data_IF_351741346300
#
_entry.id   IF_351741346300
#
_cell.length_a   1.000
_cell.length_b   1.000
_cell.length_c   1.000
_cell.angle_alpha   90.00
_cell.angle_beta   90.00
_cell.angle_gamma   90.00
#
_symmetry.space_group_name_H-M   'P 1'
#
loop_
_entity.id
_entity.type
_entity.pdbx_description
1 polymer ?
#
# COMPACT_ATOMS: atom_id res chain seq x y z
N UNK A 1 -7.18 13.43 3.07
CA UNK A 1 -8.06 12.48 2.62
C UNK A 1 -9.02 11.55 3.66
N UNK A 2 -9.58 11.19 3.39
CA UNK A 2 -10.23 10.34 4.41
C UNK A 2 -9.32 8.71 4.67
N UNK A 3 -9.05 8.37 5.53
CA UNK A 3 -8.29 6.96 5.60
C UNK A 3 -9.19 5.68 4.86
N UNK A 4 -8.94 4.83 4.06
CA UNK A 4 -9.09 3.81 3.35
C UNK A 4 -8.95 2.57 4.31
N UNK A 5 -9.81 2.02 4.71
CA UNK A 5 -9.88 0.25 5.34
C UNK A 5 -10.08 -0.21 3.99
N UNK A 6 -9.32 -1.44 3.85
CA UNK A 6 -8.71 -2.13 3.12
C UNK A 6 -10.16 -3.46 2.53
N UNK A 7 -10.67 -3.75 4.10
CA UNK A 7 -11.78 -4.84 3.98
C UNK A 7 -13.17 -4.04 4.18
N UNK A 8 -13.55 -2.76 4.48
CA UNK A 8 -14.77 -2.02 4.01
C UNK A 8 -14.61 -1.90 2.58
N UNK A 9 -13.42 -1.89 2.01
CA UNK A 9 -13.97 -1.20 0.54
C UNK A 9 -14.01 -2.71 -0.47
N UNK A 10 -13.82 -3.93 0.33
CA UNK A 10 -13.69 -5.19 -0.10
C UNK A 10 -15.29 -5.27 -0.13
N UNK A 11 -16.06 -4.80 1.12
CA UNK A 11 -17.27 -5.26 1.18
C UNK A 11 -18.25 -4.51 0.63
N UNK A 12 -17.87 -3.21 0.79
CA UNK A 12 -18.73 -2.29 -0.36
C UNK A 12 -18.26 -2.33 -2.09
N UNK A 13 -17.56 -3.38 -2.52
CA UNK A 13 -17.09 -3.35 -3.91
C UNK A 13 -16.92 -4.75 -4.13
N UNK A 14 -17.91 -5.38 -4.52
CA UNK A 14 -17.70 -6.85 -4.81
C UNK A 14 -18.20 -7.04 -5.70
N UNK A 15 -18.71 -5.82 -6.90
CA UNK A 15 -18.97 -6.71 -8.19
C UNK A 15 -17.08 -5.55 -8.66
N UNK A 16 -16.66 -4.94 -8.64
CA UNK A 16 -15.44 -4.12 -9.19
C UNK A 16 -14.20 -6.14 -9.03
N UNK A 17 -14.51 -6.14 -7.71
CA UNK A 17 -14.02 -7.34 -7.59
C UNK A 17 -13.86 -8.69 -8.55
N UNK A 18 -15.29 -9.15 -8.54
CA UNK A 18 -14.92 -9.89 -9.81
C UNK A 18 -15.00 -9.17 -11.53
N UNK A 19 -15.24 -8.08 -11.34
CA UNK A 19 -14.68 -7.54 -12.81
C UNK A 19 -13.13 -7.95 -13.17
N UNK A 20 -12.36 -7.73 -11.72
CA UNK A 20 -11.07 -7.71 -11.84
C UNK A 20 -10.77 -6.21 -11.60
N UNK A 21 -11.31 -5.09 -11.42
CA UNK A 21 -10.83 -3.48 -11.14
C UNK A 21 -10.71 -3.04 -10.08
N UNK A 22 -11.04 -4.11 -9.15
CA UNK A 22 -10.37 -3.77 -7.59
C UNK A 22 -10.07 -4.89 -7.73
N UNK A 23 -8.56 -5.32 -7.14
CA UNK A 23 -7.87 -6.26 -6.63
C UNK A 23 -6.91 -6.49 -5.49
N UNK A 24 -7.04 -7.55 -4.66
CA UNK A 24 -5.97 -7.87 -3.59
C UNK A 24 -5.27 -8.76 -3.85
N UNK A 25 -3.90 -8.10 -3.23
CA UNK A 25 -1.79 -9.07 -3.60
C UNK A 25 -2.03 -10.32 -2.63
N UNK A 26 -1.38 -10.86 -2.62
CA UNK A 26 -1.16 -12.26 -1.96
C UNK A 26 -0.47 -11.73 -0.81
N UNK A 27 -0.81 -11.92 0.56
CA UNK A 27 -0.54 -11.76 1.96
C UNK A 27 1.25 -12.01 2.07
N UNK A 28 2.18 -11.90 1.12
CA UNK A 28 3.28 -11.86 1.52
C UNK A 28 4.23 -10.72 1.96
N UNK A 29 3.53 -9.13 2.03
CA UNK A 29 4.51 -8.45 2.42
C UNK A 29 4.42 -8.30 3.87
N UNK A 30 5.72 -7.99 4.55
CA UNK A 30 5.46 -7.37 6.08
C UNK A 30 5.65 -5.76 6.01
N UNK A 31 5.28 -5.48 7.23
CA UNK A 31 4.91 -3.99 7.31
C UNK A 31 6.08 -2.99 8.29
N UNK A 32 6.97 -2.03 7.29
CA UNK A 32 7.36 -0.72 7.55
C UNK A 32 7.08 0.26 8.06
N UNK A 33 8.14 1.40 8.77
CA UNK A 33 7.09 2.50 8.76
C UNK A 33 6.32 2.68 9.69
N UNK A 34 6.32 4.54 10.14
CA UNK A 34 4.81 4.38 11.20
C UNK A 34 3.53 4.35 10.52
N UNK A 35 3.79 4.85 8.95
CA UNK A 35 2.47 4.45 8.26
C UNK A 35 2.00 3.66 8.23
N UNK A 36 1.04 2.74 9.04
CA UNK A 36 0.29 1.40 8.94
C UNK A 36 -0.67 1.88 8.08
N UNK A 37 -1.10 2.42 7.18
CA UNK A 37 -2.42 3.39 6.20
C UNK A 37 -1.76 3.81 5.47
N UNK A 38 -2.10 3.90 4.24
CA UNK A 38 -1.37 4.55 3.56
C UNK A 38 -2.15 4.05 1.78
N UNK A 39 -2.58 5.31 0.99
CA UNK A 39 -2.85 5.11 0.27
C UNK A 39 -2.56 6.32 -1.05
N UNK A 40 -2.57 6.18 -2.74
CA UNK A 40 -1.87 7.07 -3.57
C UNK A 40 -2.03 5.94 -4.68
N UNK A 41 -2.01 7.23 -6.21
CA UNK A 41 -1.88 6.96 -7.44
C UNK A 41 -0.54 6.01 -7.35
N UNK A 42 -0.52 5.27 -8.47
CA UNK A 42 0.81 4.33 -8.30
C UNK A 42 1.69 4.68 -9.34
N UNK A 43 3.25 4.66 -8.95
CA UNK A 43 4.01 4.45 -9.87
C UNK A 43 4.99 3.58 -9.98
N UNK A 44 5.21 2.72 -10.72
CA UNK A 44 5.64 1.20 -10.68
C UNK A 44 7.49 1.28 -11.76
N UNK A 45 8.13 0.66 -11.12
CA UNK A 45 9.57 0.38 -11.50
C UNK A 45 9.89 -0.79 -10.88
N UNK A 46 10.36 -1.58 -12.39
CA UNK A 46 11.75 -2.97 -12.53
C UNK A 46 12.65 -2.79 -12.44
N UNK A 47 12.75 -3.45 -11.47
CA UNK A 47 14.81 -4.27 -11.14
C UNK A 47 14.93 -5.17 -11.08
N UNK A 48 16.38 -5.45 -10.74
CA UNK A 48 16.68 -6.75 -10.27
C UNK A 48 17.62 -6.75 -9.63
N UNK A 49 17.62 -6.74 -8.54
CA UNK A 49 19.09 -6.65 -7.13
C UNK A 49 19.79 -5.11 -7.42
N UNK A 50 19.47 -3.90 -7.71
CA UNK A 50 19.83 -2.89 -8.52
C UNK A 50 19.10 -1.69 -7.56
N UNK A 51 19.22 -0.90 -6.99
CA UNK A 51 18.79 0.55 -6.31
C UNK A 51 18.92 1.94 -7.57
N UNK A 52 19.47 2.26 -8.51
CA UNK A 52 19.42 3.52 -8.59
C UNK A 52 18.34 3.95 -9.05
N UNK A 53 17.72 3.07 -10.03
CA UNK A 53 16.08 3.53 -10.40
C UNK A 53 15.19 4.01 -9.68
N UNK A 54 14.94 3.16 -8.27
CA UNK A 54 14.27 3.87 -6.75
C UNK A 54 14.87 4.84 -6.74
N UNK A 55 15.78 4.73 -6.23
CA UNK A 55 16.77 6.17 -5.57
C UNK A 55 15.97 7.59 -6.40
N UNK A 56 16.18 7.12 -7.61
CA UNK A 56 15.78 8.42 -8.72
C UNK A 56 14.13 8.77 -8.52
N UNK A 57 13.50 7.95 -8.41
CA UNK A 57 12.09 8.43 -8.05
C UNK A 57 11.75 8.78 -6.63
N UNK A 58 12.72 7.97 -6.00
CA UNK A 58 11.96 9.13 -4.33
C UNK A 58 12.98 10.32 -4.20
N UNK A 59 14.21 10.85 -4.92
CA UNK A 59 14.34 11.90 -5.05
C UNK A 59 13.61 13.18 -5.84
N UNK A 60 12.38 12.79 -6.47
CA UNK A 60 11.17 13.42 -6.99
C UNK A 60 10.08 13.51 -6.00
N UNK A 61 9.96 14.53 -6.18
CA UNK A 61 8.17 15.12 -5.98
C UNK A 61 7.45 14.14 -5.52
N UNK A 62 6.83 13.19 -4.38
CA UNK A 62 5.94 12.25 -4.73
C UNK A 62 4.64 12.42 -4.70
N UNK A 63 3.89 13.87 -4.69
CA UNK A 63 2.57 14.35 -4.85
C UNK A 63 1.62 13.40 -4.06
N UNK A 64 1.91 12.67 -2.98
CA UNK A 64 1.43 11.71 -2.31
C UNK A 64 1.16 10.33 -2.94
N UNK A 65 1.89 9.57 -4.28
CA UNK A 65 1.99 9.26 -4.81
C UNK A 65 2.27 7.34 -3.92
N UNK A 66 2.34 6.23 -4.64
CA UNK A 66 2.65 5.25 -4.01
C UNK A 66 3.98 4.62 -5.21
N UNK A 67 5.04 4.36 -4.53
CA UNK A 67 6.19 3.71 -5.53
C UNK A 67 6.00 2.10 -5.64
N UNK A 68 5.77 1.50 -6.31
CA UNK A 68 5.64 0.10 -6.80
C UNK A 68 6.85 -0.31 -7.20
N UNK A 69 7.95 -0.94 -6.50
CA UNK A 69 8.64 -1.52 -7.02
C UNK A 69 8.65 -3.06 -7.23
N UNK A 70 8.71 -3.42 -8.30
CA UNK A 70 9.13 -4.76 -8.41
C UNK A 70 10.76 -5.50 -8.58
N UNK A 71 11.42 -5.92 -7.51
CA UNK A 71 12.74 -6.30 -7.30
C UNK A 71 12.93 -7.81 -8.18
N UNK A 72 12.10 -8.44 -8.25
CA UNK A 72 11.89 -9.56 -8.89
C UNK A 72 11.81 -10.69 -7.57
N UNK A 73 11.37 -10.53 -6.47
CA UNK A 73 11.24 -11.15 -5.20
C UNK A 73 12.69 -11.51 -4.66
N UNK A 74 13.76 -10.75 -4.98
CA UNK A 74 14.54 -11.18 -4.47
C UNK A 74 15.00 -11.17 -2.81
N UNK A 75 15.29 -12.05 -2.11
CA UNK A 75 15.48 -12.10 -1.14
C UNK A 75 17.44 -12.13 -0.72
N UNK A 76 18.03 -11.72 -1.39
CA UNK A 76 19.63 -12.06 -1.94
C UNK A 76 20.12 -10.73 -1.18
N UNK A 77 19.15 -9.53 -1.23
CA UNK A 77 20.01 -8.56 -1.07
C UNK A 77 18.87 -7.26 -1.15
N UNK A 78 19.05 -6.31 -0.22
CA UNK A 78 18.28 -5.12 -0.58
C UNK A 78 18.23 -3.92 -1.19
N UNK A 79 17.07 -4.05 -2.17
CA UNK A 79 17.06 -3.13 -3.07
C UNK A 79 16.88 -1.55 -2.61
N UNK A 80 16.17 -1.41 -1.25
CA UNK A 80 15.91 -0.17 -0.89
C UNK A 80 16.08 0.20 0.81
N UNK A 81 17.05 0.83 1.45
CA UNK A 81 17.38 1.75 3.04
C UNK A 81 16.68 2.90 3.39
N UNK A 82 17.42 2.87 4.35
CA UNK A 82 16.42 4.25 5.18
C UNK A 82 17.31 5.71 4.66
N UNK A 83 18.23 6.22 4.38
CA UNK A 83 18.13 7.65 3.45
C UNK A 83 17.51 7.73 2.67
N UNK A 84 17.05 6.78 1.31
CA UNK A 84 15.67 6.96 0.71
C UNK A 84 14.81 7.43 0.62
N UNK A 85 13.90 5.62 2.46
CA UNK A 85 12.72 6.62 2.67
C UNK A 85 12.74 7.39 3.16
N UNK A 86 13.92 8.02 3.99
CA UNK A 86 13.38 9.36 4.89
C UNK A 86 13.40 10.63 3.75
N UNK A 87 14.12 10.43 2.72
CA UNK A 87 14.00 11.12 1.30
C UNK A 87 13.03 11.12 0.92
N UNK A 88 11.94 9.60 0.83
CA UNK A 88 10.57 9.88 -0.06
C UNK A 88 9.87 10.82 1.54
N UNK A 89 9.92 9.73 2.13
CA UNK A 89 9.10 11.11 3.15
C UNK A 89 9.03 13.06 2.70
N UNK A 90 10.11 13.20 3.41
CA UNK A 90 10.30 14.89 2.93
C UNK A 90 10.21 15.14 1.66
N UNK A 91 10.10 14.20 0.64
CA UNK A 91 9.35 14.60 -0.86
C UNK A 91 7.99 14.11 -0.76
N UNK A 92 7.12 13.92 -0.05
CA UNK A 92 5.85 14.02 0.25
C UNK A 92 5.53 12.41 -0.87
N UNK A 93 5.64 11.19 -0.77
CA UNK A 93 5.56 10.20 -0.82
C UNK A 93 4.45 9.72 0.06
N UNK A 94 3.19 9.10 -0.18
CA UNK A 94 2.17 8.15 0.36
C UNK A 94 3.10 6.86 1.41
N UNK A 95 3.39 5.83 0.26
CA UNK A 95 4.15 4.89 0.19
C UNK A 95 5.19 4.12 -0.13
N UNK A 96 5.83 3.49 -0.34
CA UNK A 96 6.80 2.42 -1.12
C UNK A 96 6.27 0.94 -1.00
N UNK A 97 5.93 0.12 -2.09
CA UNK A 97 5.98 -1.47 -1.84
C UNK A 97 6.78 -1.80 -2.68
N UNK A 98 7.60 -2.93 -2.14
CA UNK A 98 8.41 -3.27 -2.50
C UNK A 98 8.55 -5.02 -2.83
N UNK A 99 8.66 -5.67 -4.27
CA UNK A 99 8.43 -6.43 -4.38
C UNK A 99 9.89 -7.32 -3.84
N UNK A 100 10.72 -7.74 -3.03
CA UNK A 100 12.26 -7.71 -2.81
C UNK A 100 12.53 -7.18 -1.46
N UNK A 101 13.94 -7.52 -0.90
CA UNK A 101 14.26 -6.85 0.89
C UNK A 101 14.54 -5.48 0.82
N UNK A 102 14.54 -4.78 1.84
CA UNK A 102 15.05 -4.05 2.35
C UNK A 102 16.27 -3.81 3.30
N UNK A 103 16.77 -2.84 3.82
CA UNK A 103 17.29 -2.80 4.83
C UNK A 103 17.16 -1.49 5.86
N UNK A 104 18.13 -1.75 6.85
CA UNK A 104 17.91 -0.13 7.83
C UNK A 104 16.60 -0.01 8.66
N UNK A 105 15.68 -1.11 9.22
CA UNK A 105 14.85 -0.80 9.27
C UNK A 105 14.09 -0.28 10.57
N UNK A 106 15.19 -0.33 11.31
CA UNK A 106 14.61 0.78 12.36
C UNK A 106 14.79 2.56 11.81
N UNK A 107 15.67 2.68 11.21
CA UNK A 107 15.11 3.82 10.74
C UNK A 107 14.25 4.09 9.84
N UNK A 108 14.14 3.09 8.98
CA UNK A 108 12.73 2.81 8.32
C UNK A 108 11.58 3.41 9.13
N UNK A 109 11.42 2.40 10.17
CA UNK A 109 10.19 2.38 11.37
C UNK A 109 10.35 3.70 12.18
N UNK A 110 11.09 5.01 12.29
CA UNK A 110 11.25 5.99 12.07
C UNK A 110 10.26 6.96 11.51
N UNK A 111 10.31 6.71 10.41
CA UNK A 111 9.92 7.74 8.90
C UNK A 111 8.14 7.22 9.38
N UNK A 112 7.46 9.22 9.09
CA UNK A 112 6.40 8.79 8.79
C UNK A 112 5.48 8.87 7.43
N UNK A 113 6.50 7.72 6.77
CA UNK A 113 5.57 6.92 5.62
C UNK A 113 5.36 5.27 5.17
N UNK A 114 4.84 5.06 4.43
CA UNK A 114 4.17 3.78 4.64
C UNK A 114 5.16 2.67 3.82
N UNK A 115 5.61 1.72 4.09
CA UNK A 115 6.27 0.84 3.77
C UNK A 115 6.19 -0.92 4.01
N UNK A 116 5.83 -1.33 2.66
CA UNK A 116 5.68 -2.83 2.67
C UNK A 116 6.97 -3.37 1.48
N UNK A 117 7.37 -4.53 2.26
CA UNK A 117 8.33 -5.31 2.03
C UNK A 117 8.59 -6.71 2.19
N UNK A 118 9.02 -7.66 1.35
CA UNK A 118 9.32 -9.01 1.60
C UNK A 118 10.07 -9.13 3.15
N UNK A 119 10.89 -8.95 2.95
CA UNK A 119 11.37 -8.97 4.61
C UNK A 119 12.95 -7.79 4.33
N UNK A 120 13.96 -8.36 5.96
CA UNK A 120 14.95 -7.12 5.70
C UNK A 120 16.09 -8.31 5.25
N UNK A 121 17.08 -7.52 4.38
CA UNK A 121 18.20 -8.35 4.32
C UNK A 121 19.42 -7.54 4.24
N UNK A 122 20.89 -7.83 5.05
CA UNK A 122 21.66 -6.34 5.72
C UNK A 122 22.76 -6.04 4.55
N UNK A 123 22.87 -6.93 3.29
CA UNK A 123 23.70 -6.98 1.98
C UNK A 123 22.80 -6.16 0.99
N UNK A 124 23.67 -5.07 0.65
CA UNK A 124 23.23 -3.58 -0.35
C UNK A 124 23.27 -4.42 -1.92
N UNK A 125 22.42 -3.83 -2.67
CA UNK A 125 22.04 -4.02 -4.58
C UNK A 125 23.38 -3.36 -4.69
N UNK A 126 23.22 -3.58 -6.10
CA UNK A 126 24.29 -3.01 -7.20
C UNK A 126 23.75 -1.76 -7.39
N UNK A 127 24.44 -1.26 -8.12
CA UNK A 127 24.25 0.34 -8.59
C UNK A 127 24.86 0.26 -10.19
N UNK A 128 24.17 0.02 -10.99
CA UNK A 128 24.62 -0.29 -11.91
C UNK A 128 23.29 0.76 -12.99
N UNK A 129 22.49 0.87 -12.48
CA UNK A 129 21.73 1.68 -13.02
C UNK A 129 20.64 1.30 -14.04
N UNK A 130 20.46 -0.67 -14.10
CA UNK A 130 19.54 -1.42 -14.76
C UNK A 130 18.28 -1.27 -13.98
N UNK A 131 17.10 -1.40 -15.28
CA UNK A 131 15.65 -1.45 -14.97
C UNK A 131 14.86 -0.84 -15.81
N UNK A 132 13.72 -0.69 -15.81
CA UNK A 132 12.63 -0.08 -16.66
C UNK A 132 11.52 1.06 -15.58
N UNK A 133 11.48 1.70 -15.59
CA UNK A 133 10.39 2.91 -15.42
C UNK A 133 9.05 2.79 -15.89
N UNK A 134 7.81 3.05 -15.08
CA UNK A 134 6.16 3.33 -16.03
C UNK A 134 6.16 1.75 -16.63
N UNK A 135 6.55 1.01 -16.32
CA UNK A 135 6.05 -0.45 -16.86
C UNK A 135 5.52 -1.38 -16.17
N UNK A 136 4.47 -1.65 -16.26
CA UNK A 136 3.26 -2.94 -15.76
C UNK A 136 4.35 -3.91 -14.90
N UNK A 137 3.90 -4.25 -13.45
CA UNK A 137 4.39 -4.72 -12.64
C UNK A 137 3.87 -5.95 -12.52
N UNK A 138 4.25 -7.61 -12.39
CA UNK A 138 2.81 -8.27 -11.67
C UNK A 138 3.79 -8.93 -10.47
N UNK A 139 3.45 -8.57 -9.02
CA UNK A 139 3.77 -8.99 -7.59
C UNK A 139 2.87 -9.70 -7.34
N UNK A 140 3.23 -10.45 -6.08
CA UNK A 140 2.37 -10.86 -5.16
C UNK A 140 0.76 -11.76 -5.91
N UNK A 141 0.62 -12.04 -7.28
CA UNK A 141 -0.20 -12.71 -8.09
C UNK A 141 -1.00 -11.92 -8.81
N UNK A 142 -0.73 -10.24 -8.71
CA UNK A 142 -1.37 -8.92 -9.07
C UNK A 142 -0.50 -8.36 -9.88
N UNK A 143 -1.35 -7.82 -11.00
CA UNK A 143 -0.18 -7.13 -12.12
C UNK A 143 -1.21 -5.80 -11.77
N UNK A 144 -0.41 -4.76 -12.03
CA UNK A 144 -0.30 -3.66 -11.40
C UNK A 144 0.56 -2.89 -12.54
N UNK A 145 -0.28 -1.44 -12.82
CA UNK A 145 0.34 -0.24 -13.84
C UNK A 145 0.03 0.89 -13.03
N UNK A 146 0.95 1.92 -13.47
CA UNK A 146 1.05 3.32 -13.45
C UNK A 146 -0.78 3.95 -13.26
N UNK A 147 -0.68 4.71 -12.30
CA UNK A 147 -2.16 5.39 -12.81
C UNK A 147 -3.30 4.85 -11.53
N UNK A 148 -2.93 3.92 -11.81
CA UNK A 148 -4.18 2.81 -10.69
C UNK A 148 -3.74 3.25 -9.14
N UNK A 149 -4.80 3.27 -8.40
CA UNK A 149 -4.84 3.41 -6.98
C UNK A 149 -4.37 2.51 -5.99
N UNK A 150 -3.49 2.41 -4.94
CA UNK A 150 -3.06 1.61 -4.33
C UNK A 150 -3.82 2.27 -2.86
N UNK A 151 -4.10 0.92 -1.57
CA UNK A 151 -4.80 1.47 -0.61
C UNK A 151 -3.72 0.24 -0.16
N UNK A 152 -3.15 0.61 1.55
CA UNK A 152 -2.36 -0.54 2.36
C UNK A 152 -3.21 0.01 3.78
N UNK A 153 -3.33 -1.18 4.09
CA UNK A 153 -3.08 -1.16 5.71
C UNK A 153 -3.13 -2.50 6.55
N UNK A 154 -3.50 -2.64 7.68
CA UNK A 154 -2.39 -4.40 7.94
C UNK A 154 -3.21 -5.19 8.01
N UNK A 155 -4.65 -5.18 7.09
CA UNK A 155 -5.11 -6.38 6.51
C UNK A 155 -4.51 -6.55 5.14
N UNK A 156 -4.11 -5.82 4.30
CA UNK A 156 -3.04 -6.13 3.07
C UNK A 156 -3.23 -5.05 2.30
N UNK A 157 -3.14 -5.28 0.93
CA UNK A 157 -2.91 -4.40 -0.29
C UNK A 157 -4.07 -4.89 -1.22
N UNK A 158 -5.04 -3.28 -1.47
CA UNK A 158 -5.32 -3.40 -2.99
C UNK A 158 -4.56 -2.41 -3.62
N UNK A 159 -5.61 -2.98 -4.81
CA UNK A 159 -5.14 -2.07 -6.28
C UNK A 159 -6.46 -1.97 -7.08
N UNK A 160 -6.93 -1.00 -7.50
CA UNK A 160 -7.73 -0.40 -7.84
C UNK A 160 -7.68 0.67 -9.45
N UNK A 161 -8.32 0.41 -10.58
CA UNK A 161 -8.15 0.82 -11.81
C UNK A 161 -8.37 2.54 -11.80
N UNK A 162 -8.92 2.79 -10.40
CA UNK A 162 -9.47 4.27 -9.96
C UNK A 162 -9.41 4.53 -8.95
N UNK A 163 -9.54 5.83 -8.61
CA UNK A 163 -9.51 5.98 -7.30
C UNK A 163 -10.97 5.89 -6.56
N UNK A 164 -11.00 5.15 -5.05
CA UNK A 164 -12.38 4.66 -4.56
C UNK A 164 -12.04 5.61 -3.19
N UNK A 165 -13.43 6.55 -3.65
CA UNK A 165 -13.87 7.16 -2.76
C UNK A 165 -14.52 6.74 -1.81
N UNK A 166 -14.66 6.83 -0.50
CA UNK A 166 -15.56 6.11 0.61
C UNK A 166 -16.49 7.27 0.61
N UNK A 167 -17.61 7.33 0.16
CA UNK A 167 -18.75 7.71 0.96
C UNK A 167 -18.78 6.82 2.40
N UNK A 168 -18.67 7.55 2.97
CA UNK A 168 -18.99 6.91 4.81
C UNK A 168 -20.35 6.81 4.25
N UNK A 169 -20.83 5.50 4.22
CA UNK A 169 -22.12 5.01 4.54
C UNK A 169 -22.33 5.32 6.27
N UNK A 170 -23.55 6.11 5.91
CA UNK A 170 -24.52 6.48 7.21
C UNK A 170 -25.32 5.52 7.27
N UNK A 171 -24.53 4.11 8.28
CA UNK A 171 -25.22 3.20 8.39
C UNK A 171 -25.60 4.06 9.67
N UNK A 172 -26.70 4.53 9.81
CA UNK A 172 -27.76 4.76 10.93
C UNK A 172 -28.01 3.15 11.17
N UNK A 173 -27.44 2.98 12.22
CA UNK A 173 -28.18 1.78 13.22
C UNK A 173 -29.13 2.36 13.73
N UNK A 174 -30.46 2.34 13.30
CA UNK A 174 -31.56 2.38 13.43
C UNK A 174 -31.82 1.11 14.71
N UNK A 175 -31.88 2.31 15.84
CA UNK A 175 -32.47 1.48 17.30
C UNK A 175 -33.15 0.35 17.22
N UNK A 176 -33.07 -0.91 17.19
CA UNK A 176 -34.06 -2.34 17.83
C UNK A 176 -34.89 -1.37 19.13
N UNK A 177 -35.72 -0.92 18.84
CA UNK A 177 -36.99 -0.36 19.71
C UNK A 177 -37.99 -1.40 19.85
N UNK A 178 -37.99 -2.18 20.50
CA UNK A 178 -38.44 -3.49 20.95
C UNK A 178 -39.69 -2.99 21.88
N UNK A 179 -40.78 -2.61 22.23
CA UNK A 179 -41.53 -2.20 23.09
C UNK A 179 -41.93 -3.62 24.07
N UNK A 180 -41.26 -3.82 24.82
CA UNK A 180 -41.30 -4.13 26.16
C UNK A 180 -42.02 -3.41 27.43
N UNK A 181 -43.24 -4.02 27.35
CA UNK A 181 -44.61 -3.98 28.19
C UNK A 181 -44.58 -2.42 29.33
N UNK A 182 -46.06 -1.72 29.26
CA UNK A 182 -46.77 -1.62 30.38
C UNK A 182 -48.24 -2.35 30.33
N UNK A 183 -48.44 -3.82 30.68
CA UNK A 183 -49.60 -3.89 31.01
C UNK A 183 -50.19 -3.26 32.49
N UNK A 184 -51.35 -1.98 32.37
CA UNK A 184 -52.43 -1.48 33.08
C UNK A 184 -52.90 -2.11 33.79
N UNK A 185 -52.78 -2.71 35.22
CA UNK A 185 -53.79 -3.28 36.20
C UNK A 185 -54.66 -1.47 36.51
N UNK A 186 -55.96 -1.66 36.45
CA UNK A 186 -57.11 -0.85 37.01
C UNK A 186 -58.48 -1.19 36.76
N UNK A 187 -59.61 -1.37 36.64
CA UNK A 187 -60.27 -1.46 38.02
C UNK A 187 -60.94 -3.00 38.31
#
# INVERSE_FOLDING_TARGET
>A
MALVATAEVCDANPHLIQTGELRALQPIFQIYGRRQVFSGPVVTVKVFEDNVLIREFLEEKGNGQVLVVDGGGSLRCAILGGNPVQQAQNNGWAGIVVNGCIRDVDEINGCDIGVRALASHPMKANKKGMGEKHVPVTIAGTRICDGEWLYADTDGILVSKAELSMTRALHRAEFIIWPHHKTGFTF
#
